data_IF_786048192322
#
_entry.id   IF_786048192322
#
_cell.length_a   1.000
_cell.length_b   1.000
_cell.length_c   1.000
_cell.angle_alpha   90.00
_cell.angle_beta   90.00
_cell.angle_gamma   90.00
#
_symmetry.space_group_name_H-M   'P 1'
#
loop_
_entity.id
_entity.type
_entity.pdbx_description
1 polymer ?
#
# COMPACT_ATOMS: atom_id res chain seq x y z
N UNK A 1 -1.96 -7.68 -27.83
CA UNK A 1 -0.95 -9.13 -27.29
C UNK A 1 -1.13 -8.85 -26.20
N UNK A 2 -1.41 -9.91 -25.23
CA UNK A 2 -1.61 -10.16 -24.01
C UNK A 2 -0.36 -10.93 -23.95
N UNK A 3 0.67 -10.66 -23.28
CA UNK A 3 1.67 -11.17 -22.86
C UNK A 3 1.73 -12.11 -21.43
N UNK A 4 1.06 -13.04 -21.42
CA UNK A 4 1.16 -13.77 -20.58
C UNK A 4 3.00 -14.03 -19.92
N UNK A 5 3.51 -13.76 -18.59
CA UNK A 5 4.15 -14.31 -18.38
C UNK A 5 4.42 -15.72 -17.50
N UNK A 6 4.50 -16.65 -18.00
CA UNK A 6 4.44 -18.09 -17.52
C UNK A 6 5.69 -17.92 -16.15
N UNK A 7 5.39 -17.72 -15.23
CA UNK A 7 6.52 -18.24 -14.02
C UNK A 7 7.08 -20.05 -14.17
N UNK A 8 8.19 -20.36 -14.52
CA UNK A 8 8.35 -21.91 -14.34
C UNK A 8 7.55 -21.97 -12.93
N UNK A 9 6.74 -23.27 -12.87
CA UNK A 9 6.51 -23.83 -11.91
C UNK A 9 7.90 -24.43 -10.89
N UNK A 10 7.98 -23.93 -9.93
CA UNK A 10 8.70 -24.35 -8.56
C UNK A 10 8.28 -25.39 -8.03
N UNK A 11 8.48 -26.54 -8.37
CA UNK A 11 8.36 -27.89 -7.48
C UNK A 11 8.51 -27.77 -6.34
N UNK A 12 8.94 -26.87 -5.14
CA UNK A 12 8.71 -27.04 -3.90
C UNK A 12 7.58 -26.29 -3.18
N UNK A 13 6.84 -26.19 -3.95
CA UNK A 13 5.69 -25.85 -3.49
C UNK A 13 4.63 -26.85 -3.39
N UNK A 14 5.67 -27.77 -2.13
CA UNK A 14 5.12 -29.21 -2.24
C UNK A 14 3.88 -28.90 -0.91
N UNK A 15 3.13 -28.76 -0.93
CA UNK A 15 2.36 -28.62 0.76
C UNK A 15 1.05 -27.76 0.45
N UNK A 16 0.67 -27.06 -0.89
CA UNK A 16 -0.50 -26.30 -1.03
C UNK A 16 -1.55 -27.37 -1.74
N UNK A 17 -3.04 -27.13 -0.45
CA UNK A 17 -3.88 -28.58 -1.56
C UNK A 17 -4.39 -27.68 -2.76
N UNK A 18 -5.23 -28.22 -3.54
CA UNK A 18 -5.46 -27.98 -5.18
C UNK A 18 -6.82 -26.82 -5.21
N UNK A 19 -7.34 -26.77 -3.88
CA UNK A 19 -8.07 -25.57 -3.41
C UNK A 19 -7.20 -23.92 -3.59
N UNK A 20 -6.36 -24.12 -3.06
CA UNK A 20 -5.10 -22.84 -2.74
C UNK A 20 -5.07 -22.24 -3.93
N UNK A 21 -4.09 -23.57 -4.95
CA UNK A 21 -3.75 -23.37 -6.31
C UNK A 21 -4.82 -22.92 -7.37
N UNK A 22 -6.11 -22.77 -7.17
CA UNK A 22 -6.77 -22.40 -7.78
C UNK A 22 -7.26 -21.54 -6.89
N UNK A 23 -7.35 -20.81 -6.17
CA UNK A 23 -7.56 -19.61 -5.43
C UNK A 23 -6.21 -18.76 -5.76
N UNK A 24 -5.33 -18.69 -5.60
CA UNK A 24 -4.66 -17.93 -6.24
C UNK A 24 -4.24 -17.40 -7.99
N UNK A 25 -4.99 -18.18 -8.59
CA UNK A 25 -5.17 -18.04 -9.96
C UNK A 25 -5.85 -17.11 -9.54
N UNK A 26 -7.57 -17.69 -9.15
CA UNK A 26 -8.45 -16.66 -8.93
C UNK A 26 -8.44 -15.51 -8.74
N UNK A 27 -7.60 -15.59 -7.11
CA UNK A 27 -7.28 -13.85 -6.77
C UNK A 27 -6.48 -13.30 -7.63
N UNK A 28 -6.07 -13.54 -9.02
CA UNK A 28 -5.10 -12.87 -9.72
C UNK A 28 -6.24 -12.93 -10.83
N UNK A 29 -6.74 -13.49 -11.41
CA UNK A 29 -8.23 -13.45 -12.40
C UNK A 29 -8.11 -11.60 -12.61
N UNK A 30 -9.37 -12.00 -10.82
CA UNK A 30 -9.62 -11.19 -10.04
C UNK A 30 -9.28 -9.44 -10.25
N UNK A 31 -8.30 -9.53 -10.20
CA UNK A 31 -7.51 -7.97 -10.30
C UNK A 31 -7.54 -7.74 -11.82
N UNK A 32 -7.37 -8.72 -12.54
CA UNK A 32 -7.15 -8.05 -14.08
C UNK A 32 -9.28 -8.28 -14.21
N UNK A 33 -10.00 -9.07 -14.09
CA UNK A 33 -11.55 -8.22 -14.53
C UNK A 33 -12.01 -7.62 -13.34
N UNK A 34 -11.15 -6.51 -13.18
CA UNK A 34 -11.81 -5.63 -12.39
C UNK A 34 -12.59 -5.77 -10.85
N UNK A 35 -12.59 -7.31 -10.55
CA UNK A 35 -13.25 -7.82 -9.31
C UNK A 35 -14.24 -8.26 -9.90
N UNK A 36 -14.43 -8.56 -11.22
CA UNK A 36 -16.10 -9.20 -11.87
C UNK A 36 -15.61 -11.08 -11.62
N UNK A 37 -16.45 -11.63 -10.68
CA UNK A 37 -16.21 -13.12 -10.27
C UNK A 37 -16.99 -13.84 -11.55
N UNK A 38 -17.63 -13.46 -11.91
CA UNK A 38 -18.21 -14.56 -13.63
C UNK A 38 -17.47 -14.29 -14.64
N UNK A 39 -16.66 -12.84 -14.83
CA UNK A 39 -15.48 -13.45 -16.04
C UNK A 39 -14.66 -14.03 -15.45
N UNK A 40 -14.08 -13.95 -13.99
CA UNK A 40 -13.02 -14.69 -13.25
C UNK A 40 -13.16 -16.10 -13.80
N UNK A 41 -14.42 -16.57 -13.39
CA UNK A 41 -14.41 -18.39 -13.66
C UNK A 41 -14.55 -18.35 -15.02
N UNK A 42 -15.09 -17.59 -15.80
CA UNK A 42 -15.28 -18.10 -17.34
C UNK A 42 -13.77 -17.88 -17.38
N UNK A 43 -12.91 -17.35 -17.09
CA UNK A 43 -11.34 -17.34 -17.82
C UNK A 43 -10.84 -18.58 -17.03
N UNK A 44 -10.69 -18.48 -15.63
CA UNK A 44 -10.66 -20.32 -14.78
C UNK A 44 -11.00 -21.31 -15.89
N UNK A 45 -12.46 -21.55 -16.21
CA UNK A 45 -12.91 -22.53 -17.21
C UNK A 45 -12.27 -22.70 -18.34
N UNK A 46 -11.62 -21.58 -18.73
CA UNK A 46 -10.98 -21.66 -20.24
C UNK A 46 -9.35 -22.20 -19.82
N UNK A 47 -9.08 -21.44 -19.05
CA UNK A 47 -7.53 -22.26 -18.67
C UNK A 47 -7.63 -23.83 -18.16
N UNK A 48 -8.42 -23.85 -17.81
CA UNK A 48 -8.58 -25.85 -17.20
C UNK A 48 -8.72 -26.46 -18.62
N UNK A 49 -9.91 -26.13 -19.57
CA UNK A 49 -9.97 -26.96 -20.43
C UNK A 49 -8.08 -26.78 -21.23
N UNK A 50 -7.68 -25.91 -20.81
CA UNK A 50 -5.93 -25.78 -21.98
C UNK A 50 -5.27 -26.42 -21.14
N UNK A 51 -5.19 -26.37 -20.01
CA UNK A 51 -4.11 -26.51 -18.93
C UNK A 51 -3.84 -27.44 -17.79
N UNK A 52 -5.72 -28.75 -18.12
CA UNK A 52 -6.17 -29.07 -17.28
C UNK A 52 -5.81 -29.03 -15.57
N UNK A 53 -6.12 -28.43 -15.48
CA UNK A 53 -5.73 -27.43 -13.60
C UNK A 53 -6.56 -28.33 -12.50
N UNK A 54 -7.89 -28.66 -13.12
CA UNK A 54 -8.64 -29.66 -12.43
C UNK A 54 -8.37 -31.03 -12.44
N UNK A 55 -8.93 -32.16 -11.77
CA UNK A 55 -8.41 -33.45 -12.04
C UNK A 55 -10.05 -34.35 -11.52
N UNK A 56 -10.17 -35.53 -11.94
CA UNK A 56 -11.51 -36.10 -11.45
C UNK A 56 -12.13 -36.17 -10.35
N UNK A 57 -10.89 -36.09 -8.82
CA UNK A 57 -11.33 -35.81 -7.44
C UNK A 57 -11.68 -34.52 -7.16
N UNK A 58 -11.30 -33.70 -8.12
CA UNK A 58 -11.67 -32.13 -7.56
C UNK A 58 -11.55 -31.21 -8.94
N UNK A 59 -13.05 -31.13 -9.21
CA UNK A 59 -13.20 -30.14 -10.45
C UNK A 59 -13.53 -29.03 -10.19
N UNK A 60 -14.10 -28.07 -11.00
CA UNK A 60 -14.54 -26.50 -11.12
C UNK A 60 -15.51 -26.39 -10.70
N UNK A 61 -16.48 -27.24 -10.73
CA UNK A 61 -18.00 -27.18 -9.41
C UNK A 61 -17.20 -27.32 -7.85
N UNK A 62 -16.77 -28.45 -7.58
CA UNK A 62 -16.04 -28.47 -6.25
C UNK A 62 -15.25 -26.79 -5.86
N UNK A 63 -14.65 -26.66 -6.74
CA UNK A 63 -13.64 -25.14 -6.50
C UNK A 63 -15.23 -24.28 -6.20
N UNK A 64 -16.28 -23.83 -6.84
CA UNK A 64 -17.06 -22.63 -6.72
C UNK A 64 -17.68 -23.54 -5.04
N UNK A 65 -17.84 -24.34 -5.37
CA UNK A 65 -18.94 -24.71 -3.64
C UNK A 65 -18.01 -24.17 -2.34
N UNK A 66 -16.66 -24.76 -2.70
CA UNK A 66 -15.49 -24.40 -1.48
C UNK A 66 -15.33 -22.71 -1.44
N UNK A 67 -15.63 -21.98 -2.67
CA UNK A 67 -15.17 -20.75 -2.37
C UNK A 67 -16.71 -19.80 -1.87
N UNK A 68 -17.58 -20.41 -1.59
CA UNK A 68 -19.05 -19.90 -1.42
C UNK A 68 -18.72 -20.73 0.40
N UNK A 69 -18.78 -21.94 0.33
CA UNK A 69 -18.25 -22.47 2.03
C UNK A 69 -17.30 -21.85 2.82
N UNK A 70 -16.29 -21.53 2.12
CA UNK A 70 -15.23 -20.69 3.15
C UNK A 70 -15.52 -19.26 2.95
N UNK A 71 -16.54 -18.65 1.99
CA UNK A 71 -16.86 -17.51 2.40
C UNK A 71 -15.95 -16.45 1.28
N UNK A 72 -15.71 -16.66 0.56
CA UNK A 72 -14.48 -16.07 -0.76
C UNK A 72 -15.64 -15.27 -1.29
N UNK A 73 -16.75 -15.92 -1.92
CA UNK A 73 -17.56 -15.59 -2.68
C UNK A 73 -18.91 -15.39 -2.09
N UNK A 74 -20.36 -14.38 -2.52
CA UNK A 74 -21.34 -14.13 -1.82
C UNK A 74 -22.60 -14.16 -3.38
N UNK A 75 -23.19 -15.44 -2.82
CA UNK A 75 -24.45 -15.77 -4.19
C UNK A 75 -25.62 -14.57 -3.25
N UNK A 76 -26.12 -13.38 -4.28
CA UNK A 76 -27.48 -12.83 -3.79
C UNK A 76 -28.51 -13.68 -3.97
N UNK A 77 -29.11 -14.59 -3.50
CA UNK A 77 -30.14 -14.93 -3.54
C UNK A 77 -31.41 -14.69 -4.01
N UNK A 78 -31.55 -13.20 -4.66
CA UNK A 78 -32.56 -12.76 -5.37
C UNK A 78 -32.12 -12.33 -7.03
N UNK A 79 -31.04 -11.85 -7.21
CA UNK A 79 -30.57 -11.99 -8.56
C UNK A 79 -29.62 -13.26 -9.09
N UNK A 80 -29.29 -13.52 -8.23
CA UNK A 80 -28.27 -14.43 -8.69
C UNK A 80 -26.65 -13.82 -8.97
N UNK A 81 -26.69 -12.50 -8.83
CA UNK A 81 -25.53 -12.10 -8.67
C UNK A 81 -24.75 -12.71 -7.81
N UNK A 82 -22.93 -13.00 -8.04
CA UNK A 82 -21.76 -13.13 -7.55
C UNK A 82 -21.21 -12.15 -7.15
N UNK A 83 -20.67 -11.91 -5.73
CA UNK A 83 -19.97 -11.09 -5.45
C UNK A 83 -18.56 -11.40 -4.52
N UNK A 84 -17.41 -10.75 -5.11
CA UNK A 84 -16.06 -11.04 -3.50
C UNK A 84 -17.05 -10.40 -2.14
N UNK A 85 -16.12 -10.98 -0.94
CA UNK A 85 -16.26 -10.54 0.39
C UNK A 85 -15.58 -10.12 0.42
N UNK A 86 -15.20 -9.14 1.99
CA UNK A 86 -14.00 -8.03 1.97
C UNK A 86 -12.90 -9.40 2.37
N UNK A 87 -12.85 -11.04 2.54
CA UNK A 87 -12.31 -12.15 2.33
C UNK A 87 -11.40 -11.66 1.52
N UNK A 88 -12.12 -11.88 0.57
CA UNK A 88 -10.95 -12.31 -0.62
C UNK A 88 -10.69 -10.81 -1.47
N UNK A 89 -11.26 -9.71 -1.14
CA UNK A 89 -10.41 -7.94 -1.25
C UNK A 89 -9.20 -8.11 -0.44
N UNK A 90 -9.67 -8.82 0.88
CA UNK A 90 -8.36 -8.52 1.20
C UNK A 90 -7.11 -9.53 1.13
N UNK A 91 -7.44 -10.72 0.89
CA UNK A 91 -6.86 -11.62 0.04
C UNK A 91 -5.22 -11.26 -1.03
N UNK A 92 -6.54 -10.51 -2.22
CA UNK A 92 -6.15 -10.01 -3.42
C UNK A 92 -4.84 -8.57 -3.05
N UNK A 93 -5.26 -8.05 -1.80
CA UNK A 93 -3.96 -7.21 -1.24
C UNK A 93 -2.97 -7.77 -1.04
N UNK A 94 -3.46 -9.05 0.17
CA UNK A 94 -1.90 -9.79 0.61
C UNK A 94 -1.38 -10.25 -0.31
N UNK A 95 -1.78 -10.67 -1.26
CA UNK A 95 -0.97 -11.61 -2.52
C UNK A 95 -0.38 -10.69 -3.34
N UNK A 96 -1.03 -9.30 -3.44
CA UNK A 96 -0.43 -8.32 -4.32
C UNK A 96 1.01 -7.49 -3.49
N UNK A 97 0.49 -7.47 -2.18
CA UNK A 97 1.85 -7.24 -1.17
C UNK A 97 3.08 -8.35 -1.38
N UNK A 98 2.89 -9.74 -1.34
CA UNK A 98 3.35 -10.98 -1.62
C UNK A 98 4.37 -10.87 -2.97
N UNK A 99 3.92 -10.56 -4.18
CA UNK A 99 3.89 -10.65 -5.48
C UNK A 99 5.01 -9.46 -5.50
N UNK A 100 4.52 -8.47 -4.92
CA UNK A 100 5.58 -7.18 -5.41
C UNK A 100 6.90 -7.15 -4.21
N UNK A 101 6.49 -7.15 -3.00
CA UNK A 101 7.70 -6.88 -2.18
C UNK A 101 7.92 -8.63 -1.38
N UNK A 102 7.48 -9.70 -1.99
CA UNK A 102 7.77 -10.99 -1.27
C UNK A 102 9.72 -11.50 -1.77
N UNK A 103 10.02 -10.89 -2.70
CA UNK A 103 11.30 -11.00 -3.25
C UNK A 103 12.16 -10.04 -2.54
N UNK A 104 11.66 -8.82 -2.30
CA UNK A 104 12.42 -7.94 -1.10
C UNK A 104 13.17 -9.12 -0.09
N UNK A 105 14.46 -9.74 -0.05
CA UNK A 105 14.99 -10.27 1.46
C UNK A 105 14.53 -9.25 2.07
N UNK A 106 14.38 -10.07 3.16
CA UNK A 106 14.05 -9.45 4.51
C UNK A 106 15.29 -8.90 5.08
N UNK A 107 15.90 -7.45 4.50
CA UNK A 107 16.67 -6.52 5.31
C UNK A 107 15.99 -6.44 6.59
N UNK A 108 16.95 -6.50 7.53
CA UNK A 108 16.61 -5.78 9.07
C UNK A 108 15.88 -5.25 9.06
N UNK A 109 14.65 -5.22 10.15
CA UNK A 109 13.21 -4.22 10.62
C UNK A 109 13.71 -2.99 10.10
N UNK A 110 13.66 -2.45 9.23
CA UNK A 110 13.31 -0.67 8.75
C UNK A 110 12.93 0.21 9.69
N UNK A 111 13.27 0.76 11.41
CA UNK A 111 12.67 1.33 11.25
C UNK A 111 13.33 3.05 10.89
N UNK A 112 12.36 3.59 10.65
CA UNK A 112 12.67 5.03 10.23
C UNK A 112 13.27 5.68 11.48
N UNK A 113 14.56 5.52 11.57
CA UNK A 113 15.54 6.53 12.57
C UNK A 113 15.65 7.84 11.73
N UNK A 114 14.60 9.12 12.38
CA UNK A 114 14.80 10.19 12.42
C UNK A 114 16.54 10.41 13.06
N UNK A 115 17.53 11.33 12.24
CA UNK A 115 18.80 11.69 13.41
C UNK A 115 18.50 12.77 13.97
N UNK A 116 16.97 12.53 14.65
CA UNK A 116 17.07 13.74 15.31
C UNK A 116 16.22 13.20 16.80
N UNK A 117 17.22 13.08 17.82
CA UNK A 117 16.65 12.75 19.73
C UNK A 117 15.23 13.43 19.59
N UNK A 118 14.50 12.96 19.90
CA UNK A 118 12.86 14.01 20.68
C UNK A 118 12.28 12.93 20.85
N UNK A 119 11.30 13.13 22.03
CA UNK A 119 10.04 12.52 22.86
C UNK A 119 9.71 11.85 22.36
N UNK A 120 9.63 10.13 21.44
CA UNK A 120 8.99 9.39 21.15
C UNK A 120 8.54 8.53 22.52
N UNK A 121 7.45 7.48 22.06
CA UNK A 121 7.21 6.46 23.07
C UNK A 121 7.91 5.10 23.09
N UNK A 122 8.65 5.04 22.12
CA UNK A 122 9.78 3.54 21.86
C UNK A 122 11.10 3.72 22.67
N UNK A 123 11.61 3.18 23.75
CA UNK A 123 13.05 3.28 24.12
C UNK A 123 13.70 2.83 23.27
N UNK A 124 15.20 3.66 23.03
CA UNK A 124 15.93 2.71 22.41
C UNK A 124 16.60 1.94 23.55
N UNK A 125 17.58 0.57 23.42
CA UNK A 125 18.42 -0.44 23.87
C UNK A 125 19.70 0.46 24.21
N UNK A 126 19.98 1.48 23.58
CA UNK A 126 21.17 3.03 23.66
C UNK A 126 21.07 3.45 24.85
N UNK A 127 21.84 3.99 25.64
CA UNK A 127 21.57 4.58 26.81
C UNK A 127 23.07 5.74 25.93
N UNK A 128 23.02 7.14 26.86
CA UNK A 128 24.28 8.00 26.72
C UNK A 128 24.19 8.60 27.87
N UNK A 129 25.52 9.31 28.44
CA UNK A 129 25.96 10.07 29.43
C UNK A 129 24.08 11.49 29.54
N UNK A 130 24.19 11.87 30.68
CA UNK A 130 22.41 12.44 31.03
C UNK A 130 23.47 13.96 30.59
N UNK A 131 23.10 14.85 30.14
CA UNK A 131 23.03 16.42 29.59
C UNK A 131 22.28 17.39 30.19
N UNK A 132 22.64 18.36 30.62
CA UNK A 132 21.51 19.65 31.32
C UNK A 132 20.99 19.99 29.74
N UNK A 133 19.65 19.69 30.58
CA UNK A 133 17.95 19.76 29.44
C UNK A 133 17.54 18.52 28.89
N UNK A 134 18.20 17.65 29.35
CA UNK A 134 17.23 16.50 29.26
C UNK A 134 15.92 16.14 30.10
N UNK A 135 14.65 15.56 29.96
CA UNK A 135 14.15 15.11 30.47
C UNK A 135 13.59 13.81 31.89
N UNK A 136 13.64 14.62 32.86
CA UNK A 136 14.12 13.28 33.84
C UNK A 136 13.39 11.97 33.72
N UNK A 137 11.97 12.10 32.94
CA UNK A 137 11.64 10.89 32.35
C UNK A 137 12.45 9.71 31.58
N UNK A 138 13.23 10.49 31.52
CA UNK A 138 14.20 9.54 30.51
C UNK A 138 15.28 8.80 31.06
N UNK A 139 15.25 9.11 32.31
CA UNK A 139 16.55 8.50 32.92
C UNK A 139 16.42 7.16 32.93
N UNK A 140 17.68 5.95 32.60
CA UNK A 140 17.65 5.09 32.95
C UNK A 140 18.38 4.63 34.69
N UNK A 141 17.10 4.71 35.62
CA UNK A 141 17.81 4.90 37.05
C UNK A 141 18.53 2.85 36.97
N UNK A 142 18.22 2.50 35.82
CA UNK A 142 18.85 0.99 36.30
C UNK A 142 20.27 1.01 35.76
N UNK A 143 21.03 1.87 34.56
CA UNK A 143 22.24 1.98 33.89
C UNK A 143 22.71 3.23 35.04
N UNK A 144 22.34 4.16 35.45
CA UNK A 144 22.22 4.98 36.28
C UNK A 144 22.69 4.34 37.51
N UNK A 145 22.24 3.80 38.82
CA UNK A 145 22.34 2.96 39.47
C UNK A 145 23.31 1.81 39.79
N UNK A 146 23.89 1.71 38.57
CA UNK A 146 25.18 0.67 38.12
C UNK A 146 26.13 1.19 38.22
N UNK A 147 26.42 2.24 37.27
CA UNK A 147 27.14 3.71 36.88
C UNK A 147 27.78 3.92 38.47
N UNK A 148 26.41 4.62 39.13
CA UNK A 148 26.87 4.98 40.73
C UNK A 148 27.58 3.66 41.73
N UNK A 149 27.22 2.61 41.45
CA UNK A 149 27.87 1.32 42.32
C UNK A 149 29.36 1.13 41.89
N UNK A 150 29.83 1.26 40.75
CA UNK A 150 30.69 1.31 40.23
C UNK A 150 31.75 2.45 40.39
N UNK A 151 31.41 3.86 40.53
CA UNK A 151 31.77 4.95 41.24
C UNK A 151 32.52 5.52 42.17
N UNK A 152 31.13 4.68 42.73
CA UNK A 152 31.50 5.38 44.23
C UNK A 152 31.36 3.86 45.06
N UNK A 153 31.34 2.80 44.69
CA UNK A 153 31.06 1.49 46.21
C UNK A 153 29.94 1.34 46.17
N UNK A 154 29.51 0.02 47.13
CA UNK A 154 28.23 -0.12 47.17
C UNK A 154 27.91 0.45 48.75
N UNK A 155 28.92 0.46 50.00
CA UNK A 155 28.52 0.61 51.20
C UNK A 155 28.58 2.29 50.83
N UNK A 156 29.24 2.96 50.25
CA UNK A 156 28.70 4.61 50.33
C UNK A 156 28.21 5.11 49.15
N UNK A 157 26.98 4.60 48.68
CA UNK A 157 25.91 4.94 47.53
C UNK A 157 25.56 6.16 47.47
N UNK A 158 26.52 6.82 46.48
CA UNK A 158 25.73 8.28 46.49
C UNK A 158 25.89 8.37 45.06
N UNK A 159 24.63 9.14 44.19
CA UNK A 159 24.14 9.22 42.82
C UNK A 159 24.76 10.64 42.50
N UNK A 160 25.47 10.87 41.42
CA UNK A 160 25.88 12.28 40.95
C UNK A 160 25.57 12.18 39.81
N UNK A 161 25.50 13.85 39.15
CA UNK A 161 24.56 13.78 37.54
C UNK A 161 25.57 13.22 36.70
N UNK A 162 26.97 12.94 36.72
CA UNK A 162 27.43 12.10 35.67
C UNK A 162 27.58 10.77 35.79
N UNK A 163 26.78 10.32 37.09
CA UNK A 163 26.41 8.81 36.65
C UNK A 163 24.86 8.34 36.26
N UNK A 164 24.43 9.64 35.64
CA UNK A 164 22.94 9.41 35.02
C UNK A 164 23.40 8.71 33.70
N UNK A 165 22.18 8.14 33.54
CA UNK A 165 22.44 7.23 31.85
C UNK A 165 21.03 7.91 31.13
N UNK A 166 20.91 8.56 30.38
CA UNK A 166 19.46 8.46 29.38
C UNK A 166 19.16 7.71 28.74
N UNK A 167 17.86 7.10 28.82
CA UNK A 167 17.70 6.20 27.31
C UNK A 167 17.12 6.97 26.26
N UNK A 168 17.91 7.12 25.49
CA UNK A 168 17.13 7.58 24.61
C UNK A 168 15.85 7.12 23.62
N UNK A 169 14.86 8.06 23.23
CA UNK A 169 13.67 7.60 22.69
C UNK A 169 13.57 7.82 21.03
N UNK A 170 13.37 7.60 20.40
CA UNK A 170 13.29 7.16 19.08
C UNK A 170 11.61 7.91 18.59
N UNK A 171 12.13 9.31 17.98
CA UNK A 171 11.25 9.60 17.48
C UNK A 171 10.51 8.70 15.93
N UNK A 172 9.49 8.16 16.06
CA UNK A 172 8.65 7.38 15.29
C UNK A 172 7.79 8.63 14.90
N UNK A 173 7.95 9.22 13.50
CA UNK A 173 7.03 10.23 13.08
C UNK A 173 5.96 9.55 12.36
N UNK A 174 4.73 9.72 12.83
CA UNK A 174 3.44 9.58 12.06
C UNK A 174 3.30 9.90 10.91
N UNK A 175 3.38 8.82 9.50
CA UNK A 175 3.38 9.60 8.53
C UNK A 175 2.12 9.85 7.89
N UNK A 176 1.55 10.93 7.18
CA UNK A 176 0.02 10.59 6.24
C UNK A 176 0.53 10.89 4.93
N UNK A 177 -0.12 10.03 4.02
CA UNK A 177 0.16 9.42 2.76
C UNK A 177 -0.98 9.47 2.40
N UNK A 178 -1.00 10.36 0.51
CA UNK A 178 -2.01 10.30 0.17
C UNK A 178 -1.14 9.46 -0.98
N UNK A 179 -2.15 8.39 -1.58
CA UNK A 179 -1.55 7.83 -3.13
C UNK A 179 -2.54 7.92 -4.10
N UNK A 180 -1.79 8.71 -5.21
CA UNK A 180 -2.59 9.32 -6.27
C UNK A 180 -2.62 7.85 -7.19
N UNK A 181 -3.79 7.80 -8.31
CA UNK A 181 -3.59 7.09 -8.90
C UNK A 181 -4.38 7.17 -10.53
N UNK A 182 -3.84 7.69 -11.17
CA UNK A 182 -4.34 7.74 -13.04
C UNK A 182 -5.11 7.13 -13.47
N UNK A 183 -6.67 7.27 -13.51
CA UNK A 183 -7.53 6.81 -14.47
C UNK A 183 -7.84 7.42 -15.81
N UNK A 184 -6.86 7.84 -16.53
CA UNK A 184 -6.60 8.78 -17.74
C UNK A 184 -6.49 7.49 -18.83
N UNK A 185 -6.75 7.84 -19.99
CA UNK A 185 -7.45 6.87 -21.02
C UNK A 185 -6.05 6.28 -21.76
N UNK A 186 -5.07 6.92 -21.22
CA UNK A 186 -3.76 6.47 -21.32
C UNK A 186 -3.10 5.18 -20.85
N UNK A 187 -3.84 5.09 -19.42
CA UNK A 187 -3.78 3.49 -18.96
C UNK A 187 -3.60 2.55 -19.52
N UNK A 188 -4.49 2.43 -20.89
CA UNK A 188 -4.76 1.54 -21.28
C UNK A 188 -4.91 1.37 -23.19
N UNK A 189 -4.21 2.48 -23.27
CA UNK A 189 -3.53 2.56 -24.80
C UNK A 189 -2.66 2.01 -25.40
N UNK A 190 -2.67 1.40 -26.66
CA UNK A 190 -1.92 1.05 -27.17
C UNK A 190 -1.61 -0.28 -27.08
N UNK A 191 -2.55 -1.13 -26.78
CA UNK A 191 -2.83 -2.50 -26.31
C UNK A 191 -2.17 -3.34 -25.07
N UNK A 192 -1.41 -1.86 -24.32
CA UNK A 192 -0.65 -1.77 -22.99
C UNK A 192 -1.62 -1.91 -21.61
N UNK A 193 -1.66 -3.03 -20.61
CA UNK A 193 -2.50 -2.77 -19.37
C UNK A 193 -1.49 -2.12 -18.59
N UNK A 194 -1.80 -0.82 -18.37
CA UNK A 194 -0.87 -0.02 -16.97
C UNK A 194 -1.70 -0.10 -15.80
N UNK A 195 -2.77 -0.36 -15.84
CA UNK A 195 -3.96 -0.43 -14.67
C UNK A 195 -3.65 -0.86 -13.94
N UNK A 196 -3.47 -2.13 -14.56
CA UNK A 196 -3.67 -3.74 -13.54
C UNK A 196 -2.48 -3.28 -12.61
N UNK A 197 -1.11 -3.23 -12.82
CA UNK A 197 -0.17 -3.03 -12.26
C UNK A 197 -0.10 -1.81 -11.07
N UNK A 198 -0.76 -0.89 -11.78
CA UNK A 198 -1.38 0.77 -10.40
C UNK A 198 -1.89 -0.19 -9.54
N UNK A 199 -2.81 -0.95 -10.23
CA UNK A 199 -3.86 -1.66 -9.14
C UNK A 199 -3.21 -2.36 -7.82
N UNK A 200 -2.25 -3.08 -8.53
CA UNK A 200 -1.29 -4.08 -7.83
C UNK A 200 -0.62 -3.54 -6.75
N UNK A 201 0.39 -2.52 -7.43
CA UNK A 201 0.88 -1.45 -6.49
C UNK A 201 0.33 -0.64 -5.22
N UNK A 202 -0.79 0.12 -5.89
CA UNK A 202 -1.73 0.30 -5.11
C UNK A 202 -2.01 -0.76 -4.07
N UNK A 203 -2.67 -1.83 -4.14
CA UNK A 203 -3.04 -2.86 -3.31
C UNK A 203 -1.87 -3.11 -2.12
N UNK A 204 -1.04 -3.69 -2.81
CA UNK A 204 0.44 -3.74 -1.86
C UNK A 204 0.79 -2.66 -1.35
N UNK A 205 1.04 -1.31 -0.97
CA UNK A 205 1.26 -0.40 -0.67
C UNK A 205 -0.14 -0.33 0.52
N UNK A 206 -0.96 -0.14 0.30
CA UNK A 206 -2.45 -0.19 1.17
C UNK A 206 -1.92 -1.01 2.15
N UNK A 207 -1.84 -2.26 1.76
CA UNK A 207 -1.66 -3.34 3.05
C UNK A 207 -0.52 -3.33 3.69
N UNK A 208 0.61 -2.84 3.27
CA UNK A 208 1.81 -2.59 3.84
C UNK A 208 1.75 -1.91 4.63
N UNK A 209 0.96 -0.40 4.42
CA UNK A 209 0.63 0.34 5.42
C UNK A 209 0.11 0.40 6.87
N UNK A 210 -1.15 -0.12 5.97
CA UNK A 210 -1.84 -0.81 7.23
C UNK A 210 -1.79 -1.69 8.38
N UNK A 211 -0.84 -2.90 7.72
CA UNK A 211 -0.33 -3.88 8.52
C UNK A 211 1.12 -3.60 9.42
N UNK A 212 1.75 -2.69 8.52
CA UNK A 212 3.08 -2.78 9.32
C UNK A 212 2.76 -1.08 9.96
N UNK A 213 2.51 -0.37 9.52
CA UNK A 213 2.99 1.12 10.28
C UNK A 213 0.78 1.79 10.31
N UNK A 214 0.26 0.83 12.07
CA UNK A 214 -0.76 1.24 12.15
C UNK A 214 -1.24 2.34 12.44
N UNK A 215 -0.27 3.30 12.63
CA UNK A 215 -0.43 4.39 13.10
C UNK A 215 -0.03 5.86 12.18
N UNK A 216 0.39 5.40 10.62
CA UNK A 216 0.17 5.86 9.72
C UNK A 216 -0.82 6.30 8.65
N UNK A 217 -1.30 7.20 8.60
CA UNK A 217 -2.72 7.18 7.70
C UNK A 217 -2.74 6.99 5.82
N UNK A 218 -3.50 6.50 5.76
CA UNK A 218 -3.46 6.25 4.05
C UNK A 218 -4.88 6.91 3.66
N UNK A 219 -4.54 7.80 2.45
CA UNK A 219 -5.79 8.26 1.88
C UNK A 219 -5.58 8.02 0.13
N UNK A 220 -6.24 7.85 -0.78
CA UNK A 220 -6.60 7.33 -2.37
C UNK A 220 -7.32 7.90 -2.59
N UNK A 221 -6.52 8.82 -3.69
CA UNK A 221 -7.23 9.63 -4.93
C UNK A 221 -7.28 9.16 -6.21
N UNK A 222 -8.05 9.09 -6.98
CA UNK A 222 -8.14 8.60 -8.27
C UNK A 222 -8.25 10.36 -9.17
N UNK A 223 -7.66 10.17 -10.29
CA UNK A 223 -7.44 11.37 -11.01
C UNK A 223 -7.91 10.58 -12.38
N UNK A 224 -8.80 11.44 -12.69
CA UNK A 224 -8.97 11.92 -14.80
C UNK A 224 -9.01 12.99 -14.99
N UNK A 225 -9.89 13.63 -15.73
CA UNK A 225 -10.24 15.05 -15.98
C UNK A 225 -10.84 15.46 -14.45
N UNK A 226 -11.18 15.26 -13.46
CA UNK A 226 -11.33 15.69 -12.06
C UNK A 226 -10.79 14.56 -11.28
N UNK A 227 -10.63 14.89 -9.97
CA UNK A 227 -10.29 13.94 -8.73
C UNK A 227 -10.82 13.38 -7.85
N UNK A 228 -11.06 12.66 -7.34
CA UNK A 228 -12.01 12.16 -6.16
C UNK A 228 -11.20 11.30 -5.33
N UNK A 229 -11.78 11.29 -3.96
CA UNK A 229 -11.22 10.18 -3.02
C UNK A 229 -12.02 8.38 -3.43
N UNK A 230 -11.30 7.41 -3.23
CA UNK A 230 -12.01 6.36 -2.83
C UNK A 230 -11.47 5.63 -1.35
N UNK A 231 -12.02 4.48 -1.30
CA UNK A 231 -11.38 3.78 -0.17
C UNK A 231 -10.57 2.16 -0.71
N UNK A 232 -9.77 2.10 0.15
CA UNK A 232 -8.75 1.05 -0.03
C UNK A 232 -10.05 -0.07 -0.78
N UNK A 233 -10.38 -0.88 -0.40
CA UNK A 233 -11.47 -1.83 -0.68
C UNK A 233 -12.33 -1.52 -2.25
N UNK A 234 -12.39 -0.63 -2.26
CA UNK A 234 -12.69 -0.08 -3.90
C UNK A 234 -11.50 -0.22 -4.63
N UNK A 235 -10.19 -0.40 -4.72
CA UNK A 235 -8.70 -0.25 -5.62
C UNK A 235 -9.22 -1.56 -6.50
N UNK A 236 -9.85 -2.85 -5.75
CA UNK A 236 -9.95 -3.56 -7.10
C UNK A 236 -10.32 -3.20 -8.38
N UNK A 237 -11.49 -2.66 -8.13
CA UNK A 237 -12.95 -2.45 -8.84
C UNK A 237 -12.34 -1.52 -9.61
N UNK A 238 -11.00 -0.50 -9.64
CA UNK A 238 -10.89 0.35 -9.97
C UNK A 238 -10.84 0.10 -12.01
N UNK A 239 -11.42 1.10 -12.84
CA UNK A 239 -11.67 1.31 -14.39
C UNK A 239 -11.04 2.12 -14.54
N UNK A 240 -10.13 2.34 -15.97
CA UNK A 240 -9.75 3.32 -16.81
C UNK A 240 -11.02 3.74 -17.27
N UNK A 241 -11.08 5.60 -17.23
CA UNK A 241 -12.69 6.16 -18.12
C UNK A 241 -11.86 6.60 -19.16
N UNK A 242 -12.61 7.25 -20.06
CA UNK A 242 -12.36 8.22 -20.87
C UNK A 242 -11.76 9.51 -20.52
N UNK A 243 -10.83 9.75 -19.53
CA UNK A 243 -10.33 10.33 -19.29
C UNK A 243 -9.25 11.21 -19.77
N UNK A 244 -8.80 12.28 -19.79
CA UNK A 244 -7.52 13.27 -19.67
C UNK A 244 -6.98 13.50 -18.37
N UNK A 245 -5.81 13.10 -18.57
CA UNK A 245 -4.86 13.58 -17.25
C UNK A 245 -4.93 14.99 -16.13
N UNK A 246 -5.41 14.97 -15.64
CA UNK A 246 -5.66 16.34 -14.82
C UNK A 246 -5.29 16.54 -13.24
N UNK A 247 -3.61 16.16 -13.39
CA UNK A 247 -2.44 15.98 -12.64
C UNK A 247 -2.71 17.07 -11.14
N UNK A 248 -3.14 18.35 -11.84
CA UNK A 248 -3.44 19.25 -10.88
C UNK A 248 -4.50 19.37 -9.76
N UNK A 249 -5.96 18.79 -10.40
CA UNK A 249 -6.96 18.22 -9.54
C UNK A 249 -6.48 17.54 -8.85
N UNK A 250 -5.79 16.53 -9.10
CA UNK A 250 -5.07 15.32 -8.02
C UNK A 250 -4.55 15.79 -7.39
N UNK A 251 -3.47 16.92 -7.33
CA UNK A 251 -2.47 17.20 -6.26
C UNK A 251 -3.22 18.48 -5.39
N UNK A 252 -4.24 19.35 -5.96
CA UNK A 252 -4.98 19.79 -5.49
C UNK A 252 -5.47 19.15 -4.22
N UNK A 253 -6.30 18.16 -4.45
CA UNK A 253 -6.83 17.00 -3.66
C UNK A 253 -6.28 16.33 -2.83
N UNK A 254 -4.95 16.13 -2.96
CA UNK A 254 -4.44 15.38 -1.98
C UNK A 254 -3.50 16.01 -1.42
N UNK A 255 -3.21 17.51 -1.25
CA UNK A 255 -2.70 18.79 -0.55
C UNK A 255 -3.94 18.93 0.46
N UNK A 256 -5.52 18.99 -0.10
CA UNK A 256 -5.91 19.24 1.00
C UNK A 256 -6.87 18.42 1.80
N UNK A 257 -6.28 16.52 1.86
CA UNK A 257 -6.54 16.02 2.50
C UNK A 257 -5.31 16.46 3.21
N UNK A 258 -3.73 15.99 2.90
CA UNK A 258 -2.96 16.14 3.95
C UNK A 258 -3.03 17.43 5.10
N UNK A 259 -3.51 18.91 4.19
CA UNK A 259 -3.44 19.69 5.15
C UNK A 259 -4.95 19.32 6.46
N UNK A 260 -5.73 18.50 6.37
CA UNK A 260 -6.09 18.27 7.68
C UNK A 260 -5.73 16.99 8.15
N UNK A 261 -4.58 16.27 7.83
CA UNK A 261 -4.15 15.38 8.84
C UNK A 261 -2.83 15.86 9.63
N UNK A 262 -3.10 15.30 10.90
CA UNK A 262 -2.10 16.19 12.25
C UNK A 262 -0.68 16.21 11.99
N UNK A 263 -0.47 14.50 11.33
CA UNK A 263 0.93 14.11 11.49
C UNK A 263 2.08 14.88 10.64
N UNK A 264 2.83 15.03 11.46
CA UNK A 264 4.15 15.77 10.76
C UNK A 264 4.50 15.89 9.41
N UNK A 265 5.28 14.24 9.37
CA UNK A 265 5.26 13.96 7.78
C UNK A 265 3.89 13.73 6.96
N UNK A 266 4.76 14.62 6.29
CA UNK A 266 3.58 14.22 4.85
C UNK A 266 3.84 14.22 3.65
N UNK A 267 3.46 12.79 2.50
CA UNK A 267 3.80 12.76 1.38
C UNK A 267 2.73 12.24 0.32
N UNK A 268 3.37 12.40 -1.24
CA UNK A 268 2.42 12.25 -1.69
C UNK A 268 3.13 10.91 -2.21
N UNK A 269 2.63 10.02 -2.93
CA UNK A 269 2.94 8.76 -4.19
C UNK A 269 2.32 9.33 -5.33
N UNK A 270 2.38 9.17 -6.52
CA UNK A 270 1.93 9.07 -7.99
C UNK A 270 2.24 8.04 -8.43
N UNK A 271 1.01 7.63 -9.59
CA UNK A 271 1.03 6.31 -9.99
C UNK A 271 0.35 6.60 -11.21
N UNK A 272 1.28 7.01 -12.42
CA UNK A 272 0.60 7.67 -13.45
C UNK A 272 1.50 7.22 -15.20
N UNK A 273 1.28 7.15 -15.99
CA UNK A 273 1.96 6.69 -17.46
C UNK A 273 2.67 7.80 -17.83
N UNK A 274 2.05 9.20 -17.83
CA UNK A 274 2.33 9.87 -18.93
C UNK A 274 2.05 11.75 -18.28
N UNK A 275 2.30 12.47 -19.53
CA UNK A 275 2.36 13.46 -19.20
C UNK A 275 0.63 14.15 -18.63
N UNK A 276 0.45 15.74 -17.68
CA UNK A 276 -0.77 16.11 -17.71
C UNK A 276 -1.24 16.70 -19.22
N UNK A 277 -2.36 16.25 -19.88
CA UNK A 277 -3.08 17.11 -20.54
C UNK A 277 -4.76 17.42 -20.44
N UNK A 278 -4.67 17.90 -19.25
CA UNK A 278 -5.90 18.19 -18.88
C UNK A 278 -5.62 19.07 -17.96
N UNK A 279 -6.12 20.56 -17.65
CA UNK A 279 -6.13 21.67 -16.38
C UNK A 279 -8.20 22.54 -16.48
N UNK A 280 -8.48 22.02 -15.18
CA UNK A 280 -9.53 23.07 -15.51
C UNK A 280 -9.38 24.70 -15.17
N UNK A 281 -9.97 25.33 -16.06
CA UNK A 281 -10.03 26.86 -15.79
C UNK A 281 -11.39 27.45 -15.61
N UNK A 282 -11.30 27.99 -14.14
CA UNK A 282 -12.89 28.33 -14.03
C UNK A 282 -13.97 26.82 -14.04
N UNK A 283 -15.11 26.67 -14.88
CA UNK A 283 -15.72 26.01 -15.17
C UNK A 283 -15.67 25.03 -16.32
N UNK A 284 -14.64 25.50 -17.11
CA UNK A 284 -13.94 24.68 -18.72
C UNK A 284 -13.01 24.07 -18.70
N UNK A 285 -12.97 22.96 -18.92
CA UNK A 285 -11.46 22.11 -19.12
C UNK A 285 -10.60 22.77 -20.30
N UNK A 286 -9.51 22.94 -20.36
CA UNK A 286 -8.24 22.83 -21.31
C UNK A 286 -7.57 22.11 -21.95
N UNK A 287 -7.31 21.40 -22.50
CA UNK A 287 -6.94 20.44 -22.84
C UNK A 287 -6.12 20.58 -24.36
N UNK A 288 -4.98 19.36 -23.99
CA UNK A 288 -4.20 19.80 -24.92
C UNK A 288 -3.47 18.46 -24.61
N UNK A 289 -3.53 17.17 -25.70
CA UNK A 289 -2.91 16.09 -25.65
C UNK A 289 -1.48 15.74 -26.67
N UNK A 290 -1.63 16.74 -27.27
CA UNK A 290 0.11 17.17 -27.93
C UNK A 290 1.42 17.92 -27.40
N UNK A 291 1.86 17.01 -27.54
CA UNK A 291 3.56 17.33 -26.50
C UNK A 291 3.27 17.70 -25.02
N UNK A 292 4.63 18.59 -24.89
CA UNK A 292 4.23 18.86 -23.19
C UNK A 292 3.52 20.35 -23.45
N UNK A 293 2.44 20.48 -22.67
CA UNK A 293 1.79 21.68 -22.27
C UNK A 293 2.40 22.70 -21.35
N UNK A 294 3.27 23.90 -21.66
CA UNK A 294 3.86 24.55 -20.79
C UNK A 294 3.11 25.20 -20.11
N UNK A 295 1.48 25.79 -20.27
CA UNK A 295 0.32 25.97 -19.10
C UNK A 295 -0.14 24.85 -17.87
N UNK A 296 -0.39 23.69 -19.03
CA UNK A 296 -0.51 23.11 -17.78
C UNK A 296 0.63 22.17 -16.79
N UNK A 297 2.07 22.08 -17.50
CA UNK A 297 2.80 21.91 -16.80
C UNK A 297 3.76 22.55 -15.76
N UNK A 298 3.47 24.17 -16.26
CA UNK A 298 3.78 24.79 -15.26
C UNK A 298 2.60 25.10 -13.67
N UNK A 299 1.77 24.86 -13.89
CA UNK A 299 0.73 24.42 -13.07
C UNK A 299 1.07 23.36 -11.95
N UNK A 300 1.58 22.30 -12.39
CA UNK A 300 1.70 21.28 -11.77
C UNK A 300 2.50 21.60 -10.94
N UNK A 301 4.05 21.86 -11.66
CA UNK A 301 5.19 22.00 -11.09
C UNK A 301 5.36 23.09 -9.84
N UNK A 302 4.43 24.37 -9.96
CA UNK A 302 4.10 25.05 -8.94
C UNK A 302 3.18 24.52 -7.91
N UNK A 303 2.85 23.64 -8.37
CA UNK A 303 1.58 22.51 -7.03
C UNK A 303 2.94 21.96 -6.48
N UNK A 304 3.36 21.17 -6.85
CA UNK A 304 4.27 20.14 -6.31
C UNK A 304 5.50 20.54 -5.57
N UNK A 305 6.01 22.02 -5.84
CA UNK A 305 6.94 23.12 -5.25
C UNK A 305 6.10 23.19 -3.84
N UNK A 306 5.01 23.67 -3.05
CA UNK A 306 4.45 23.56 -2.33
C UNK A 306 4.34 22.52 -0.91
#
# INVERSE_FOLDING_TARGET
MIGFHFTKHDPNEKGKSKFDQLLDLFMQLLTYTNGDVGEALQWMNQLDKEYKLTDEEYGMGDFIDDLKDKGYIDENKQDGSISITPKTEQGIRKKSLEEIFGKLKKTKQGNHNTFKPGGGDELNPETRPFQFGDQLEQIDFTESIRNAQINHGIEHFNMQEDDLEIRETDFKAQTSTVLMIDISHSMILYGEDRITPAKKVAMALSELITTKYPKDTLDIVVFGNDAWPVEIKDLPYLQVGPYHTNTVAGLQLAMDILRRRRNSNKQIFMITDGKPTCLKVGKRYYKNSFGLDRKITARCLNLAAQ
#
